data_IF_616581636598
#
_entry.id   IF_616581636598
#
_cell.length_a   1.000
_cell.length_b   1.000
_cell.length_c   1.000
_cell.angle_alpha   90.00
_cell.angle_beta   90.00
_cell.angle_gamma   90.00
#
_symmetry.space_group_name_H-M   'P 1'
#
loop_
_entity.id
_entity.type
_entity.pdbx_description
1 polymer ?
#
# COMPACT_ATOMS: atom_id res chain seq x y z
N UNK A 1 39.25 11.00 -11.76
CA UNK A 1 37.96 11.32 -11.11
C UNK A 1 37.26 10.28 -10.52
N UNK A 2 36.58 10.65 -9.42
CA UNK A 2 36.38 9.53 -8.47
C UNK A 2 35.01 9.26 -8.38
N UNK A 3 35.31 7.71 -9.23
CA UNK A 3 34.34 6.53 -9.53
C UNK A 3 33.11 5.82 -8.74
N UNK A 4 33.78 6.29 -6.94
CA UNK A 4 33.03 5.85 -6.03
C UNK A 4 31.63 5.91 -5.88
N UNK A 5 31.12 4.72 -5.80
CA UNK A 5 29.29 4.79 -5.78
C UNK A 5 29.05 6.23 -4.45
N UNK A 6 28.18 7.14 -5.20
CA UNK A 6 27.56 8.23 -4.17
C UNK A 6 26.18 7.48 -3.42
N UNK A 7 26.06 7.52 -2.51
CA UNK A 7 24.75 7.60 -1.36
C UNK A 7 24.37 8.79 -1.76
N UNK A 8 22.81 8.42 -2.21
CA UNK A 8 21.86 9.32 -2.57
C UNK A 8 20.41 9.66 -1.60
N UNK A 9 20.50 8.98 -0.96
CA UNK A 9 19.62 9.05 -0.32
C UNK A 9 19.98 7.71 1.11
N UNK A 10 19.13 8.02 2.37
CA UNK A 10 18.85 7.04 3.20
C UNK A 10 17.41 7.13 4.30
N UNK A 11 17.37 6.54 5.04
CA UNK A 11 15.62 6.42 5.60
C UNK A 11 16.31 5.89 7.12
N UNK A 12 16.19 6.32 8.04
CA UNK A 12 16.36 5.81 9.75
C UNK A 12 14.98 5.46 10.45
N UNK A 13 15.14 4.55 10.83
CA UNK A 13 14.02 3.78 11.58
C UNK A 13 15.14 4.06 13.25
N UNK A 14 14.05 4.66 14.65
CA UNK A 14 14.04 3.98 15.96
C UNK A 14 15.48 4.59 16.24
N UNK A 15 16.29 5.20 15.47
CA UNK A 15 17.21 6.48 16.32
C UNK A 15 17.06 7.72 15.28
N UNK A 16 17.42 8.85 15.83
CA UNK A 16 18.26 10.50 15.54
C UNK A 16 19.33 10.11 15.11
N UNK A 17 19.91 10.01 13.47
CA UNK A 17 21.13 9.65 13.31
C UNK A 17 22.14 11.07 13.50
N UNK A 18 23.52 10.61 14.20
CA UNK A 18 24.20 11.72 13.79
C UNK A 18 25.18 12.09 12.47
N UNK A 19 24.70 13.42 11.16
CA UNK A 19 25.26 13.28 10.53
C UNK A 19 24.06 13.64 8.74
N UNK A 20 25.00 13.74 8.03
CA UNK A 20 24.43 14.16 6.87
C UNK A 20 24.19 12.48 6.17
N UNK A 21 23.66 12.17 5.37
CA UNK A 21 22.94 13.42 4.50
C UNK A 21 21.38 13.33 4.55
N UNK A 22 20.57 14.20 3.75
CA UNK A 22 18.95 14.32 4.10
C UNK A 22 18.49 13.32 4.12
N UNK A 23 17.54 12.82 5.28
CA UNK A 23 16.99 11.62 5.87
C UNK A 23 15.32 11.66 6.55
N UNK A 24 14.42 11.63 6.08
CA UNK A 24 13.45 10.59 6.91
C UNK A 24 13.37 9.95 8.05
N UNK A 25 13.36 10.67 8.99
CA UNK A 25 13.54 9.50 9.96
C UNK A 25 12.08 9.51 10.69
N UNK A 26 12.34 8.12 11.30
CA UNK A 26 10.92 7.63 11.88
C UNK A 26 11.08 6.89 13.36
N UNK A 27 10.35 8.04 13.75
CA UNK A 27 10.47 7.79 15.36
C UNK A 27 9.25 7.38 16.12
N UNK A 28 9.82 6.56 17.01
CA UNK A 28 8.32 5.87 18.03
C UNK A 28 7.97 6.81 19.20
N UNK A 29 6.30 6.87 19.76
CA UNK A 29 6.48 7.73 20.54
C UNK A 29 6.24 9.10 20.51
N UNK A 30 5.83 9.80 21.39
CA UNK A 30 5.76 11.52 21.15
C UNK A 30 7.59 12.32 21.50
N UNK A 31 7.93 12.41 20.30
CA UNK A 31 9.25 13.37 20.31
C UNK A 31 8.56 15.21 20.18
N UNK A 32 9.30 15.68 20.31
CA UNK A 32 8.98 17.23 19.78
C UNK A 32 8.08 17.47 18.64
N UNK A 33 7.53 17.97 18.33
CA UNK A 33 6.51 18.22 16.72
C UNK A 33 7.17 18.22 15.56
N UNK A 34 6.58 18.08 14.92
CA UNK A 34 7.35 17.70 12.99
C UNK A 34 8.58 18.53 13.09
N UNK A 35 9.54 18.93 13.34
CA UNK A 35 10.74 19.59 13.18
C UNK A 35 11.34 19.25 11.45
N UNK A 36 10.48 19.99 10.53
CA UNK A 36 11.27 19.75 9.48
C UNK A 36 12.06 21.08 9.32
N UNK A 37 13.48 20.70 10.20
CA UNK A 37 15.03 21.28 9.58
C UNK A 37 15.18 20.72 8.12
N UNK A 38 15.82 22.13 7.59
CA UNK A 38 16.24 22.61 6.41
C UNK A 38 16.59 20.94 5.77
N UNK A 39 17.41 20.14 6.83
CA UNK A 39 18.51 19.11 6.13
C UNK A 39 17.29 17.80 6.63
N UNK A 40 16.35 17.57 7.53
CA UNK A 40 15.94 16.35 7.93
C UNK A 40 14.22 16.53 8.57
N UNK A 41 13.64 15.46 7.86
CA UNK A 41 11.93 15.63 7.79
C UNK A 41 11.77 14.35 9.17
N UNK A 42 11.82 15.21 10.09
CA UNK A 42 11.17 14.06 11.81
C UNK A 42 9.86 13.87 11.50
N UNK A 43 9.45 12.35 11.20
CA UNK A 43 8.15 11.57 11.49
C UNK A 43 8.10 11.11 13.14
N UNK A 44 7.38 11.25 13.68
CA UNK A 44 6.84 10.54 15.01
C UNK A 44 5.30 9.79 15.01
N UNK A 45 5.70 8.59 15.78
CA UNK A 45 4.33 8.05 15.49
C UNK A 45 3.76 7.57 17.49
N UNK A 46 3.07 8.71 17.34
CA UNK A 46 2.29 9.02 19.36
C UNK A 46 1.50 7.31 19.40
N UNK A 47 1.16 6.82 18.91
CA UNK A 47 0.65 5.60 19.17
C UNK A 47 1.89 4.59 18.83
N UNK A 48 2.72 4.14 19.12
CA UNK A 48 4.10 3.37 19.24
C UNK A 48 4.68 4.07 20.86
N UNK A 49 5.03 2.63 21.26
CA UNK A 49 5.77 2.87 22.67
C UNK A 49 7.20 4.10 22.32
N UNK A 50 7.49 4.68 23.02
CA UNK A 50 9.03 5.56 22.52
C UNK A 50 10.00 4.75 22.43
N UNK A 51 9.72 3.08 23.80
CA UNK A 51 11.18 1.93 23.31
C UNK A 51 10.99 1.15 22.02
N UNK A 52 9.82 1.43 21.65
CA UNK A 52 9.76 0.05 20.30
C UNK A 52 10.48 0.64 19.17
N UNK A 53 11.97 0.63 19.32
CA UNK A 53 12.42 1.44 17.75
C UNK A 53 12.53 0.67 16.88
N UNK A 54 12.28 -1.14 16.72
CA UNK A 54 11.76 -1.58 15.67
C UNK A 54 10.47 -1.97 15.11
N UNK A 55 9.68 -1.06 15.77
CA UNK A 55 8.14 -0.97 15.53
C UNK A 55 7.51 -1.00 13.14
N UNK A 56 8.77 -0.93 13.26
CA UNK A 56 8.51 -1.43 11.23
C UNK A 56 8.89 -2.82 11.05
N UNK A 57 9.50 -3.08 11.99
CA UNK A 57 9.99 -4.74 11.70
C UNK A 57 9.16 -5.95 11.75
N UNK A 58 8.04 -6.67 10.85
CA UNK A 58 7.29 -7.87 11.19
C UNK A 58 7.64 -8.62 11.71
N UNK A 59 8.64 -9.16 12.25
CA UNK A 59 9.29 -10.18 13.13
C UNK A 59 9.50 -9.65 14.33
N UNK A 60 9.03 -8.64 15.00
CA UNK A 60 9.66 -8.15 15.80
C UNK A 60 8.42 -7.92 16.50
N UNK A 61 8.80 -7.85 18.47
CA UNK A 61 7.69 -8.22 19.36
C UNK A 61 7.07 -6.75 19.49
N UNK A 62 7.61 -5.45 19.24
CA UNK A 62 7.72 -3.97 18.62
C UNK A 62 6.76 -3.67 17.54
N UNK A 63 6.41 -4.24 16.31
CA UNK A 63 5.53 -4.14 15.48
C UNK A 63 4.35 -3.68 15.61
N UNK A 64 4.00 -2.55 15.14
CA UNK A 64 2.61 -2.08 14.87
C UNK A 64 2.91 -1.81 13.06
N UNK A 65 1.63 -3.06 12.98
CA UNK A 65 1.54 -2.38 11.49
C UNK A 65 1.12 -0.78 10.94
N UNK A 66 0.12 -0.27 11.72
CA UNK A 66 -0.71 0.64 11.27
C UNK A 66 0.29 1.74 10.82
N UNK A 67 1.84 2.18 12.23
CA UNK A 67 2.51 2.75 12.20
C UNK A 67 3.45 2.55 10.97
N UNK A 68 4.10 1.54 11.13
CA UNK A 68 4.81 0.41 9.91
C UNK A 68 4.63 1.01 8.70
N UNK A 69 3.00 0.80 8.13
CA UNK A 69 2.37 1.34 6.70
C UNK A 69 2.59 2.76 6.47
N UNK A 70 2.35 3.73 7.99
CA UNK A 70 2.49 4.91 7.29
C UNK A 70 4.13 5.37 6.60
N UNK A 71 4.87 4.82 8.10
CA UNK A 71 6.57 4.86 8.05
C UNK A 71 6.83 4.77 6.58
N UNK A 72 6.31 3.50 6.01
CA UNK A 72 6.66 2.75 4.40
C UNK A 72 6.34 3.42 3.78
N UNK A 73 5.24 4.53 3.15
CA UNK A 73 4.41 5.14 2.52
C UNK A 73 4.80 6.30 2.27
N UNK A 74 5.54 7.21 3.50
CA UNK A 74 6.19 8.57 3.56
C UNK A 74 7.87 7.83 3.44
N UNK A 75 8.54 6.80 3.17
CA UNK A 75 10.09 6.36 2.79
C UNK A 75 9.63 6.31 1.25
N UNK A 76 8.54 6.21 0.49
CA UNK A 76 8.96 5.63 -0.47
C UNK A 76 8.51 6.77 -1.42
N UNK A 77 7.95 7.72 -0.35
CA UNK A 77 7.37 9.22 -1.10
C UNK A 77 8.74 10.30 -1.28
N UNK A 78 9.64 9.74 -0.39
CA UNK A 78 11.10 9.98 -0.16
C UNK A 78 11.94 9.92 -1.36
N UNK A 79 12.39 8.13 -1.30
CA UNK A 79 13.20 7.39 -1.77
C UNK A 79 12.82 7.48 -3.89
N UNK A 80 11.49 7.44 -3.83
CA UNK A 80 10.83 7.04 -5.43
C UNK A 80 11.50 8.29 -6.21
N UNK A 81 11.24 9.57 -6.23
CA UNK A 81 11.55 10.83 -6.85
C UNK A 81 13.37 10.76 -6.99
N UNK A 82 13.87 10.18 -6.11
CA UNK A 82 15.50 10.14 -5.71
C UNK A 82 16.22 9.03 -6.48
N UNK A 83 15.44 7.79 -6.60
CA UNK A 83 15.82 6.75 -7.15
C UNK A 83 15.65 6.82 -8.83
N UNK A 84 14.76 7.69 -9.43
CA UNK A 84 14.56 7.62 -10.31
C UNK A 84 13.10 6.70 -10.87
N UNK A 85 13.04 5.75 -9.50
CA UNK A 85 12.45 4.22 -10.16
C UNK A 85 10.69 4.59 -9.44
N UNK A 86 10.43 2.92 -9.94
CA UNK A 86 9.01 2.75 -10.93
C UNK A 86 8.17 3.46 -10.28
N UNK A 87 7.23 4.71 -11.29
CA UNK A 87 6.17 5.20 -11.27
C UNK A 87 5.07 4.27 -12.08
N UNK A 88 4.59 3.87 -11.12
CA UNK A 88 2.93 3.01 -12.06
C UNK A 88 2.00 4.04 -11.69
N UNK A 89 1.32 3.75 -13.06
CA UNK A 89 -0.28 4.15 -13.09
C UNK A 89 -0.90 3.60 -12.19
N UNK A 90 -1.06 4.00 -10.89
CA UNK A 90 -2.14 2.88 -10.00
C UNK A 90 -3.37 2.76 -10.45
N UNK A 91 -3.69 4.44 -10.87
CA UNK A 91 -5.60 4.13 -11.29
C UNK A 91 -5.67 3.23 -12.59
N UNK A 92 -4.46 3.28 -13.17
CA UNK A 92 -4.96 2.25 -15.10
C UNK A 92 -4.93 1.07 -14.27
N UNK A 93 -3.81 0.15 -13.37
CA UNK A 93 -3.53 -1.26 -13.23
C UNK A 93 -5.06 -1.12 -12.57
N UNK A 94 -5.68 -0.31 -11.38
CA UNK A 94 -6.75 -0.83 -10.88
C UNK A 94 -8.27 -1.02 -11.41
N UNK A 95 -8.70 -0.04 -12.82
CA UNK A 95 -9.44 0.12 -13.29
C UNK A 95 -9.54 -0.95 -14.02
N UNK A 96 -8.08 -1.35 -14.46
CA UNK A 96 -8.13 -2.11 -15.31
C UNK A 96 -8.02 -3.79 -14.74
N UNK A 97 -7.86 -3.57 -13.39
CA UNK A 97 -8.39 -4.74 -12.68
C UNK A 97 -9.32 -5.07 -12.28
N UNK A 98 -10.46 -3.90 -12.10
CA UNK A 98 -11.87 -4.03 -11.65
C UNK A 98 -12.92 -4.68 -13.34
N UNK A 99 -12.47 -3.88 -14.18
CA UNK A 99 -13.04 -4.26 -15.58
C UNK A 99 -12.94 -5.19 -15.75
N UNK A 100 -11.63 -6.78 -15.80
CA UNK A 100 -11.35 -7.85 -15.68
C UNK A 100 -12.62 -8.24 -14.89
N UNK A 101 -12.59 -7.97 -13.65
CA UNK A 101 -13.72 -8.70 -12.16
C UNK A 101 -15.15 -8.54 -12.94
N UNK A 102 -15.43 -7.14 -13.09
CA UNK A 102 -17.06 -6.85 -13.20
C UNK A 102 -17.35 -6.33 -14.55
N UNK A 103 -16.79 -6.31 -15.66
CA UNK A 103 -17.05 -5.83 -17.31
C UNK A 103 -17.08 -7.43 -17.64
N UNK A 104 -15.63 -8.09 -17.81
CA UNK A 104 -15.18 -9.16 -19.22
C UNK A 104 -15.75 -10.34 -17.99
N UNK A 105 -15.82 -10.22 -16.80
CA UNK A 105 -16.06 -11.14 -15.94
C UNK A 105 -14.88 -12.55 -16.05
N UNK A 106 -13.31 -11.89 -16.13
CA UNK A 106 -12.54 -13.07 -16.73
C UNK A 106 -11.72 -13.53 -15.44
N UNK A 107 -11.49 -14.65 -15.17
CA UNK A 107 -10.98 -14.79 -13.73
C UNK A 107 -9.39 -14.99 -14.22
N UNK A 108 -9.14 -15.48 -15.50
CA UNK A 108 -7.83 -15.24 -16.39
C UNK A 108 -7.30 -13.77 -16.28
N UNK A 109 -7.77 -12.93 -16.71
CA UNK A 109 -7.30 -11.39 -16.79
C UNK A 109 -7.50 -10.80 -15.48
N UNK A 110 -8.06 -11.33 -14.68
CA UNK A 110 -8.58 -10.61 -13.41
C UNK A 110 -6.68 -10.85 -12.64
N UNK A 111 -6.44 -12.64 -13.15
CA UNK A 111 -5.41 -13.01 -11.91
C UNK A 111 -4.22 -12.48 -12.79
N UNK A 112 -4.16 -12.06 -14.24
CA UNK A 112 -2.70 -11.45 -14.91
C UNK A 112 -2.73 -10.31 -14.39
N UNK A 113 -3.43 -9.29 -13.86
CA UNK A 113 -3.52 -8.16 -13.51
C UNK A 113 -2.60 -8.32 -11.84
N UNK A 114 -2.40 -9.40 -11.29
CA UNK A 114 -2.42 -9.55 -9.52
C UNK A 114 -0.51 -10.06 -9.73
N UNK A 115 -0.19 -9.50 -8.56
CA UNK A 115 1.46 -10.05 -8.57
C UNK A 115 1.70 -11.46 -8.46
N UNK A 116 2.83 -11.79 -7.58
CA UNK A 116 2.99 -13.31 -7.13
C UNK A 116 2.62 -13.94 -6.15
N UNK A 117 2.71 -13.09 -4.95
CA UNK A 117 1.95 -13.34 -4.01
C UNK A 117 0.77 -12.78 -3.60
N UNK A 118 -0.23 -12.75 -4.29
CA UNK A 118 -1.25 -11.81 -4.14
C UNK A 118 -2.37 -11.95 -2.81
N UNK A 119 -2.93 -11.32 -2.21
CA UNK A 119 -4.07 -11.96 -1.18
C UNK A 119 -5.37 -11.01 -1.33
N UNK A 120 -6.10 -10.98 -0.95
CA UNK A 120 -8.25 -10.60 -1.06
C UNK A 120 -8.60 -10.73 0.34
N UNK A 121 -9.43 -9.67 1.02
CA UNK A 121 -9.99 -10.40 2.07
C UNK A 121 -11.18 -8.97 1.87
N UNK A 122 -11.95 -9.82 2.36
CA UNK A 122 -13.83 -9.49 2.42
C UNK A 122 -13.96 -9.51 3.83
N UNK A 123 -13.30 -8.01 4.10
CA UNK A 123 -13.55 -8.04 5.73
C UNK A 123 -14.54 -8.06 6.89
N UNK A 124 -16.44 -8.03 5.83
CA UNK A 124 -17.27 -8.31 6.72
C UNK A 124 -17.26 -9.78 6.63
N UNK A 125 -17.23 -10.21 5.66
CA UNK A 125 -17.10 -11.99 5.71
C UNK A 125 -16.24 -12.68 6.00
N UNK A 126 -14.82 -12.41 5.83
CA UNK A 126 -13.40 -12.81 6.24
C UNK A 126 -13.13 -13.94 5.20
N UNK A 127 -13.96 -13.68 4.02
CA UNK A 127 -13.55 -14.87 2.46
C UNK A 127 -12.67 -14.11 1.77
N UNK A 128 -11.52 -14.50 1.03
CA UNK A 128 -11.18 -14.28 0.11
C UNK A 128 -9.78 -15.51 -0.12
N UNK A 129 -8.71 -15.11 -0.17
CA UNK A 129 -7.68 -15.80 -0.43
C UNK A 129 -5.85 -15.23 -0.47
N UNK A 130 -5.21 -16.21 -0.57
CA UNK A 130 -3.74 -16.00 -0.20
C UNK A 130 -2.90 -16.77 -1.39
N UNK A 131 -2.55 -15.89 -2.14
CA UNK A 131 -1.28 -16.72 -3.50
C UNK A 131 -2.35 -17.29 -4.34
N UNK A 132 -1.78 -17.37 -5.53
CA UNK A 132 -2.81 -17.13 -6.86
C UNK A 132 -3.40 -18.03 -6.80
N UNK A 133 -2.89 -19.69 -6.62
CA UNK A 133 -4.03 -20.78 -6.64
C UNK A 133 -4.91 -20.38 -5.62
N UNK A 134 -5.13 -20.55 -4.47
CA UNK A 134 -6.39 -19.96 -3.74
C UNK A 134 -7.17 -18.85 -4.07
N UNK A 135 -6.58 -17.49 -4.49
CA UNK A 135 -7.27 -16.39 -5.31
C UNK A 135 -8.35 -17.02 -6.68
N UNK A 136 -7.61 -17.75 -7.90
CA UNK A 136 -8.37 -17.95 -8.90
C UNK A 136 -8.91 -19.01 -8.43
N UNK A 137 -9.34 -19.88 -7.21
CA UNK A 137 -10.57 -20.81 -7.18
C UNK A 137 -11.16 -19.69 -6.25
N UNK A 138 -10.75 -18.80 -5.31
CA UNK A 138 -12.01 -17.97 -4.92
C UNK A 138 -12.46 -17.03 -5.65
N UNK A 139 -11.89 -16.66 -6.45
CA UNK A 139 -12.12 -15.80 -7.71
C UNK A 139 -13.38 -16.54 -9.02
N UNK A 140 -13.14 -17.15 -9.27
CA UNK A 140 -13.98 -18.29 -10.16
C UNK A 140 -15.31 -19.04 -9.69
N UNK A 141 -14.74 -19.36 -8.25
CA UNK A 141 -16.13 -20.12 -7.24
C UNK A 141 -16.82 -19.44 -6.53
N UNK A 142 -16.14 -17.87 -6.28
CA UNK A 142 -17.41 -17.38 -4.90
C UNK A 142 -17.57 -15.69 -5.04
N UNK A 143 -16.47 -15.13 -6.17
CA UNK A 143 -16.90 -13.69 -6.63
C UNK A 143 -17.12 -13.39 -8.02
N UNK A 144 -16.41 -13.34 -8.38
CA UNK A 144 -16.60 -12.83 -10.47
C UNK A 144 -17.93 -12.84 -11.14
N UNK A 145 -18.36 -14.72 -10.75
CA UNK A 145 -19.92 -14.99 -11.35
C UNK A 145 -21.06 -14.85 -9.99
N UNK A 146 -20.38 -14.57 -8.59
CA UNK A 146 -21.63 -14.41 -7.82
C UNK A 146 -22.71 -13.17 -7.82
N UNK A 147 -22.03 -12.33 -8.98
CA UNK A 147 -22.96 -11.05 -9.01
C UNK A 147 -24.03 -11.28 -10.25
N UNK A 148 -24.80 -10.76 -9.92
CA UNK A 148 -26.14 -10.30 -11.07
C UNK A 148 -25.68 -9.76 -12.07
N UNK A 149 -25.71 -10.33 -13.29
CA UNK A 149 -25.32 -9.89 -14.85
C UNK A 149 -25.84 -8.00 -15.15
N UNK A 150 -26.46 -7.59 -14.00
CA UNK A 150 -26.78 -5.88 -14.27
C UNK A 150 -25.72 -5.40 -13.28
N UNK A 151 -24.94 -5.88 -12.44
CA UNK A 151 -24.78 -5.53 -11.60
C UNK A 151 -23.69 -4.39 -12.14
N UNK A 152 -23.34 -2.79 -11.79
CA UNK A 152 -22.56 -1.75 -12.46
C UNK A 152 -21.71 -1.30 -11.15
N UNK A 153 -20.99 -1.09 -11.13
CA UNK A 153 -20.39 -0.20 -10.05
C UNK A 153 -20.05 1.11 -10.98
N UNK A 154 -20.57 2.06 -9.47
CA UNK A 154 -20.26 3.90 -9.36
C UNK A 154 -18.73 4.09 -8.53
N UNK A 155 -18.37 5.11 -9.21
CA UNK A 155 -16.73 5.36 -8.45
C UNK A 155 -17.72 6.57 -7.80
N UNK A 156 -17.40 6.80 -6.36
CA UNK A 156 -18.02 8.38 -6.08
C UNK A 156 -16.72 8.80 -5.53
N UNK A 157 -16.00 7.93 -4.75
CA UNK A 157 -14.39 8.91 -4.90
C UNK A 157 -13.20 7.62 -4.99
N UNK A 158 -11.71 8.49 -5.33
CA UNK A 158 -10.84 7.85 -5.27
C UNK A 158 -9.86 8.78 -4.74
N UNK A 159 -9.05 8.26 -3.96
CA UNK A 159 -7.50 8.83 -3.23
C UNK A 159 -6.28 7.92 -3.81
N UNK A 160 -5.45 8.32 -4.44
CA UNK A 160 -4.23 7.69 -4.73
C UNK A 160 -3.16 8.04 -3.67
N UNK A 161 -2.61 6.80 -3.24
CA UNK A 161 -1.03 7.43 -2.93
C UNK A 161 -0.28 6.55 -3.50
N UNK A 162 1.05 6.86 -2.92
CA UNK A 162 2.10 6.73 -3.95
C UNK A 162 2.35 5.02 -3.78
N UNK A 163 1.79 4.28 -3.29
CA UNK A 163 1.84 2.93 -2.87
C UNK A 163 0.34 2.47 -2.73
N UNK A 164 -0.92 2.72 -2.50
CA UNK A 164 -2.11 1.83 -3.22
C UNK A 164 -3.32 3.35 -3.58
N UNK A 165 -4.49 3.11 -3.76
CA UNK A 165 -5.41 3.46 -4.19
C UNK A 165 -6.30 2.93 -3.26
N UNK A 166 -7.54 3.63 -2.68
CA UNK A 166 -8.50 3.55 -2.03
C UNK A 166 -9.83 4.03 -2.48
N UNK A 167 -11.10 3.73 -3.25
CA UNK A 167 -11.90 4.19 -3.46
C UNK A 167 -13.50 4.07 -3.12
N UNK A 168 -14.03 4.64 -2.84
CA UNK A 168 -15.66 4.60 -2.58
C UNK A 168 -16.27 4.56 -3.44
N UNK A 169 -17.25 2.86 -3.60
CA UNK A 169 -17.57 2.58 -4.90
C UNK A 169 -19.03 2.54 -4.34
N UNK A 170 -20.01 2.81 -4.90
CA UNK A 170 -21.74 1.99 -5.16
C UNK A 170 -21.87 1.15 -6.11
N UNK A 171 -21.98 -0.20 -5.82
CA UNK A 171 -22.61 -1.28 -6.42
C UNK A 171 -24.24 -1.52 -6.56
N UNK A 172 -24.94 -1.39 -7.61
CA UNK A 172 -26.33 -1.61 -8.02
C UNK A 172 -26.50 -2.51 -8.83
N UNK A 173 -27.55 -3.33 -8.69
CA UNK A 173 -28.03 -4.10 -9.70
C UNK A 173 -29.94 -3.77 -9.87
N UNK A 174 -29.82 -3.65 -10.99
CA UNK A 174 -31.61 -3.30 -11.08
C UNK A 174 -32.14 -4.58 -10.73
N UNK A 175 -33.00 -4.73 -9.84
CA UNK A 175 -34.08 -5.73 -9.74
C UNK A 175 -35.22 -6.11 -10.76
N UNK A 176 -34.56 -6.87 -12.00
CA UNK A 176 -35.45 -7.32 -13.04
C UNK A 176 -36.80 -8.20 -12.50
N UNK A 177 -37.31 -7.67 -12.42
CA UNK A 177 -38.81 -8.67 -12.37
C UNK A 177 -39.38 -9.66 -12.95
#
# INVERSE_FOLDING_TARGET
MDTSPKIVASVVYGCCPTGEPTVPVHLPGRHGGPNRGELQTVNTYPAVPATAGFFTIPAHADYRASAATVAHTRSLSFLKPLMGGPCFDLEAIWDEHTRYEFADRSVEETMATMVDEPYVNHVPTLTGGIGRAKLTSFCRDHFIFSNPDDTALELVSRTVGIDRVVDWLYDHARQTK
#
